data_IF_398450656127
#
_entry.id   IF_398450656127
#
_cell.length_a   1.000
_cell.length_b   1.000
_cell.length_c   1.000
_cell.angle_alpha   90.00
_cell.angle_beta   90.00
_cell.angle_gamma   90.00
#
_symmetry.space_group_name_H-M   'P 1'
#
loop_
_entity.id
_entity.type
_entity.pdbx_description
1 polymer ?
#
# COMPACT_ATOMS: atom_id res chain seq x y z
N UNK A 1 6.07 -36.26 8.59
CA UNK A 1 6.10 -34.49 9.52
C UNK A 1 6.92 -33.66 8.33
N UNK A 2 6.68 -32.32 8.21
CA UNK A 2 7.66 -31.20 8.02
C UNK A 2 7.47 -30.52 6.56
N UNK A 3 6.94 -30.16 6.12
CA UNK A 3 6.99 -29.09 4.85
C UNK A 3 6.03 -27.66 5.72
N UNK A 4 4.49 -27.90 6.53
CA UNK A 4 4.21 -27.19 7.23
C UNK A 4 4.54 -26.58 8.74
N UNK A 5 5.23 -27.40 9.04
CA UNK A 5 6.26 -27.19 10.07
C UNK A 5 6.93 -26.04 10.38
N UNK A 6 8.10 -26.32 8.54
CA UNK A 6 9.35 -25.14 8.35
C UNK A 6 8.51 -24.14 8.56
N UNK A 7 7.60 -24.05 7.35
CA UNK A 7 7.15 -22.74 7.14
C UNK A 7 6.32 -21.42 8.09
N UNK A 8 6.13 -22.44 9.30
CA UNK A 8 5.57 -22.36 10.68
C UNK A 8 6.59 -21.34 11.40
N UNK A 9 7.75 -22.45 11.60
CA UNK A 9 8.72 -21.51 11.84
C UNK A 9 9.62 -20.48 11.34
N UNK A 10 9.65 -20.31 10.44
CA UNK A 10 9.85 -19.39 9.25
C UNK A 10 9.56 -17.76 9.86
N UNK A 11 8.12 -18.03 9.92
CA UNK A 11 6.89 -17.16 9.99
C UNK A 11 7.52 -16.54 11.47
N UNK A 12 7.58 -17.24 12.35
CA UNK A 12 7.87 -16.73 14.06
C UNK A 12 8.67 -16.23 14.33
N UNK A 13 9.87 -16.63 13.44
CA UNK A 13 11.13 -16.17 13.08
C UNK A 13 11.54 -14.75 12.64
N UNK A 14 10.41 -14.69 11.83
CA UNK A 14 10.43 -13.46 10.80
C UNK A 14 9.40 -12.19 11.77
N UNK A 15 8.56 -12.38 12.63
CA UNK A 15 7.68 -11.80 12.89
C UNK A 15 8.30 -11.59 14.43
N UNK A 16 9.46 -12.45 15.34
CA UNK A 16 10.40 -11.94 16.26
C UNK A 16 11.79 -10.67 15.94
N UNK A 17 12.06 -11.30 14.64
CA UNK A 17 13.00 -9.97 13.74
C UNK A 17 12.24 -8.48 13.65
N UNK A 18 10.91 -9.02 13.45
CA UNK A 18 10.23 -7.49 12.91
C UNK A 18 9.82 -6.82 14.55
N UNK A 19 9.12 -7.68 15.43
CA UNK A 19 9.44 -6.71 16.57
C UNK A 19 9.93 -5.76 17.34
N UNK A 20 11.58 -5.69 17.05
CA UNK A 20 12.68 -4.88 17.14
C UNK A 20 12.38 -3.72 16.12
N UNK A 21 12.18 -4.16 15.12
CA UNK A 21 12.21 -3.24 14.24
C UNK A 21 10.87 -2.66 13.95
N UNK A 22 9.72 -2.73 14.54
CA UNK A 22 8.20 -1.86 14.72
C UNK A 22 8.57 -0.99 15.65
N UNK A 23 9.63 -1.40 17.07
CA UNK A 23 9.49 -0.31 18.06
C UNK A 23 10.26 0.64 17.31
N UNK A 24 11.59 0.33 16.92
CA UNK A 24 12.30 1.27 16.09
C UNK A 24 11.85 2.24 15.06
N UNK A 25 10.73 1.74 13.86
CA UNK A 25 10.17 2.94 13.33
C UNK A 25 9.36 3.47 13.96
N UNK A 26 8.08 3.35 14.98
CA UNK A 26 7.42 4.23 15.89
C UNK A 26 7.84 5.10 16.73
N UNK A 27 8.89 4.41 17.46
CA UNK A 27 10.46 5.58 18.32
C UNK A 27 11.01 7.27 17.51
N UNK A 28 11.36 5.96 15.77
CA UNK A 28 11.99 7.38 15.14
C UNK A 28 10.93 8.00 14.86
N UNK A 29 9.13 7.75 14.20
CA UNK A 29 8.62 8.53 13.62
C UNK A 29 8.01 9.56 14.57
N UNK A 30 7.70 9.42 16.01
CA UNK A 30 7.73 10.04 17.27
C UNK A 30 8.68 11.58 17.12
N UNK A 31 9.76 11.52 16.51
CA UNK A 31 10.85 12.91 16.98
C UNK A 31 11.31 12.76 15.42
N UNK A 32 10.82 12.38 14.31
CA UNK A 32 11.08 13.11 13.16
C UNK A 32 10.19 13.87 12.61
N UNK A 33 11.12 14.86 12.49
CA UNK A 33 10.42 16.22 11.24
C UNK A 33 9.56 15.60 10.41
N UNK A 34 8.05 16.53 10.36
CA UNK A 34 7.38 16.29 9.43
C UNK A 34 7.58 16.54 7.79
N UNK A 35 7.42 15.48 7.19
CA UNK A 35 7.63 16.33 5.62
C UNK A 35 6.54 16.19 4.77
N UNK A 36 6.40 17.13 3.29
CA UNK A 36 5.19 16.99 2.62
C UNK A 36 5.14 15.56 2.12
N UNK A 37 6.00 14.36 1.75
CA UNK A 37 5.89 13.33 1.60
C UNK A 37 5.64 11.98 2.75
N UNK A 38 4.93 12.23 3.60
CA UNK A 38 5.24 11.94 5.17
C UNK A 38 5.09 10.25 4.99
N UNK A 39 4.80 9.28 4.61
CA UNK A 39 5.82 8.13 4.76
C UNK A 39 6.66 7.85 3.58
N UNK A 40 6.69 8.13 2.72
CA UNK A 40 7.84 7.90 1.73
C UNK A 40 9.01 8.70 1.77
N UNK A 41 9.29 10.12 2.23
CA UNK A 41 10.61 10.97 3.35
C UNK A 41 10.69 9.94 4.70
N UNK A 42 10.10 9.65 5.26
CA UNK A 42 9.98 8.91 6.60
C UNK A 42 11.07 7.90 6.66
N UNK A 43 10.55 6.60 5.73
CA UNK A 43 10.92 5.42 5.37
C UNK A 43 12.26 5.56 4.63
N UNK A 44 12.53 6.67 3.30
CA UNK A 44 13.99 7.33 3.31
C UNK A 44 15.02 7.73 4.20
N UNK A 45 14.51 8.23 5.00
CA UNK A 45 15.56 9.14 6.12
C UNK A 45 15.63 7.71 7.21
N UNK A 46 14.63 6.88 7.76
CA UNK A 46 14.67 5.87 8.02
C UNK A 46 15.80 5.08 7.63
N UNK A 47 15.43 4.14 6.64
CA UNK A 47 16.29 3.50 5.62
C UNK A 47 17.14 4.01 4.76
N UNK A 48 17.75 5.46 5.24
CA UNK A 48 19.10 5.89 4.43
C UNK A 48 20.20 5.08 4.33
N UNK A 49 20.75 4.18 5.05
CA UNK A 49 21.77 3.57 4.93
C UNK A 49 22.18 2.15 4.08
N UNK A 50 20.11 1.84 4.03
CA UNK A 50 20.32 0.36 3.42
C UNK A 50 19.56 0.53 1.66
N UNK A 51 19.23 1.42 1.37
CA UNK A 51 18.79 1.58 0.27
C UNK A 51 18.90 0.66 -0.79
N UNK A 52 18.14 0.30 -1.35
CA UNK A 52 18.22 -0.55 -2.27
C UNK A 52 17.26 -0.52 -3.34
N UNK A 53 18.00 0.03 -4.67
CA UNK A 53 17.04 0.47 -5.89
C UNK A 53 16.13 -0.75 -6.35
N UNK A 54 15.01 -0.62 -6.47
CA UNK A 54 13.93 -1.37 -7.03
C UNK A 54 13.97 -0.88 -8.68
N UNK A 55 14.22 -2.05 -9.78
CA UNK A 55 13.37 -1.90 -11.03
C UNK A 55 12.09 -1.25 -11.53
N UNK A 56 11.98 0.29 -12.16
CA UNK A 56 11.17 0.53 -12.54
C UNK A 56 9.66 -0.40 -12.62
N UNK A 57 9.82 -1.67 -13.25
CA UNK A 57 9.03 -2.61 -13.59
C UNK A 57 8.08 -2.91 -12.64
N UNK A 58 9.13 -2.58 -11.26
CA UNK A 58 8.57 -3.22 -10.46
C UNK A 58 7.25 -2.19 -9.34
N UNK A 59 7.59 -0.78 -10.00
CA UNK A 59 7.23 0.05 -9.10
C UNK A 59 6.83 1.37 -9.79
N UNK A 60 6.13 0.97 -11.14
CA UNK A 60 5.72 2.28 -12.23
C UNK A 60 5.37 3.47 -11.68
N UNK A 61 6.14 4.30 -11.32
CA UNK A 61 5.09 5.50 -10.92
C UNK A 61 5.27 6.01 -12.21
N UNK A 62 3.50 6.47 -12.06
CA UNK A 62 2.97 7.26 -13.45
C UNK A 62 3.71 8.27 -14.19
N UNK A 63 4.29 9.18 -13.48
CA UNK A 63 4.57 10.58 -14.10
C UNK A 63 5.57 9.92 -15.13
N UNK A 64 6.23 8.79 -14.74
CA UNK A 64 7.61 8.53 -15.84
C UNK A 64 7.17 8.08 -17.28
N UNK A 65 5.73 7.93 -17.49
CA UNK A 65 5.24 7.90 -18.95
C UNK A 65 5.09 9.14 -19.66
N UNK A 66 5.52 10.14 -19.18
CA UNK A 66 5.21 11.44 -19.73
C UNK A 66 6.92 12.69 -19.25
N UNK A 67 7.61 12.20 -18.46
CA UNK A 67 9.01 12.42 -17.81
C UNK A 67 9.83 12.30 -17.98
N UNK A 68 9.85 10.73 -18.34
CA UNK A 68 11.50 9.69 -18.78
C UNK A 68 10.45 8.43 -19.40
N UNK A 69 9.68 8.62 -20.79
CA UNK A 69 9.08 8.00 -21.70
C UNK A 69 10.01 6.93 -22.23
N UNK A 70 11.44 7.21 -22.53
CA UNK A 70 12.72 6.95 -22.93
C UNK A 70 13.28 5.44 -21.98
N UNK A 71 12.29 5.64 -20.99
CA UNK A 71 12.54 4.84 -19.67
C UNK A 71 11.40 3.88 -19.71
N UNK A 72 10.78 3.83 -20.08
CA UNK A 72 9.65 3.22 -20.03
C UNK A 72 9.24 2.35 -21.29
N UNK A 73 9.15 0.70 -20.47
CA UNK A 73 8.33 -0.39 -22.24
C UNK A 73 7.26 -0.80 -21.01
N UNK A 74 6.60 -0.50 -21.59
CA UNK A 74 5.07 -0.44 -20.78
C UNK A 74 4.62 -2.02 -21.10
N UNK A 75 5.24 -3.16 -21.72
CA UNK A 75 4.91 -4.36 -21.61
C UNK A 75 5.51 -5.09 -21.06
N UNK A 76 6.57 -4.35 -20.34
CA UNK A 76 7.29 -5.33 -19.03
C UNK A 76 6.97 -5.08 -18.05
N UNK A 77 6.27 -3.65 -17.64
CA UNK A 77 6.00 -3.71 -16.23
C UNK A 77 5.09 -4.47 -15.71
N UNK A 78 5.62 -4.44 -14.58
CA UNK A 78 4.58 -5.81 -13.71
C UNK A 78 3.59 -5.06 -12.71
N UNK A 79 3.99 -4.10 -12.06
CA UNK A 79 3.48 -2.84 -11.19
C UNK A 79 3.07 -1.69 -11.52
N UNK A 80 2.11 -1.16 -11.40
CA UNK A 80 1.36 0.11 -11.74
C UNK A 80 1.41 1.01 -10.41
N UNK A 81 1.57 2.04 -10.47
CA UNK A 81 1.61 3.09 -9.41
C UNK A 81 0.93 4.20 -9.95
N UNK A 82 -0.64 4.26 -9.73
CA UNK A 82 -1.41 5.40 -9.52
C UNK A 82 -1.17 6.49 -8.94
N UNK A 83 -0.18 7.12 -8.25
CA UNK A 83 0.06 8.29 -7.46
C UNK A 83 -0.19 9.39 -7.78
N UNK A 84 -0.33 9.96 -9.31
CA UNK A 84 -0.54 11.34 -9.54
C UNK A 84 -2.04 11.79 -9.52
N UNK A 85 -2.07 13.43 -9.51
CA UNK A 85 -3.30 13.59 -9.34
C UNK A 85 -4.63 12.97 -10.20
N UNK A 86 -5.54 12.67 -10.37
CA UNK A 86 -6.71 12.33 -11.27
C UNK A 86 -6.35 10.65 -11.64
N UNK A 87 -5.15 10.26 -11.23
CA UNK A 87 -4.75 8.98 -11.87
C UNK A 87 -5.38 7.27 -11.12
N UNK A 88 -5.76 7.75 -10.02
CA UNK A 88 -6.68 7.16 -9.15
C UNK A 88 -8.20 6.24 -10.19
N UNK A 89 -7.86 4.90 -10.67
CA UNK A 89 -8.61 4.03 -11.62
C UNK A 89 -10.04 4.46 -10.91
N UNK A 90 -10.82 4.41 -10.24
CA UNK A 90 -12.23 4.78 -9.21
C UNK A 90 -12.53 6.16 -9.19
N UNK A 91 -11.40 6.93 -9.64
CA UNK A 91 -11.75 8.44 -9.71
C UNK A 91 -11.27 9.20 -10.88
N UNK A 92 -11.19 8.16 -12.02
CA UNK A 92 -10.72 8.63 -13.07
C UNK A 92 -11.65 9.80 -14.17
N UNK A 93 -11.21 10.79 -14.60
CA UNK A 93 -12.28 11.35 -15.11
C UNK A 93 -11.02 12.22 -16.54
N UNK A 94 -9.71 11.67 -16.59
CA UNK A 94 -9.12 11.98 -18.12
C UNK A 94 -8.89 13.58 -18.54
N UNK A 95 -9.61 14.53 -17.05
CA UNK A 95 -9.29 15.93 -17.37
C UNK A 95 -8.18 16.47 -16.24
N UNK A 96 -7.60 15.96 -15.70
CA UNK A 96 -6.11 16.16 -14.97
C UNK A 96 -4.94 16.13 -15.93
N UNK A 97 -3.76 16.87 -15.73
CA UNK A 97 -2.56 17.15 -16.54
C UNK A 97 -2.11 15.41 -16.82
N UNK A 98 -1.79 14.97 -17.90
CA UNK A 98 -1.64 13.76 -18.93
C UNK A 98 -2.48 13.10 -18.55
N UNK A 99 -3.49 12.87 -17.68
CA UNK A 99 -4.72 11.95 -17.68
C UNK A 99 -5.15 11.72 -19.01
N UNK A 100 -4.98 12.26 -20.28
CA UNK A 100 -5.54 12.64 -21.40
C UNK A 100 -4.80 11.35 -22.65
N UNK A 101 -3.35 11.05 -21.98
CA UNK A 101 -2.99 10.13 -22.68
C UNK A 101 -3.73 8.52 -22.91
N UNK A 102 -3.31 8.00 -24.01
CA UNK A 102 -3.76 6.73 -24.45
C UNK A 102 -3.34 5.09 -23.44
N UNK A 103 -1.97 5.47 -23.33
CA UNK A 103 -1.43 4.54 -22.10
C UNK A 103 -1.95 4.16 -20.66
N UNK A 104 -2.05 5.93 -20.57
CA UNK A 104 -2.36 5.80 -19.13
C UNK A 104 -4.49 5.42 -19.02
N UNK A 105 -4.97 5.61 -20.30
CA UNK A 105 -6.26 5.06 -20.53
C UNK A 105 -6.42 3.48 -20.61
N UNK A 106 -5.34 3.01 -21.26
CA UNK A 106 -5.03 1.36 -21.51
C UNK A 106 -4.97 1.04 -19.69
N UNK A 107 -4.17 1.57 -19.02
CA UNK A 107 -3.80 1.17 -17.62
C UNK A 107 -4.87 1.30 -16.80
N UNK A 108 -5.95 2.19 -16.84
CA UNK A 108 -7.07 2.47 -15.99
C UNK A 108 -7.98 1.50 -16.41
N UNK A 109 -8.28 1.21 -17.83
CA UNK A 109 -9.06 -0.03 -18.43
C UNK A 109 -8.68 -1.11 -17.96
N UNK A 110 -7.17 -1.78 -17.86
CA UNK A 110 -7.10 -3.24 -17.15
C UNK A 110 -7.50 -3.09 -16.14
N UNK A 111 -7.43 -2.12 -15.00
CA UNK A 111 -7.55 -2.31 -13.92
C UNK A 111 -9.32 -2.16 -13.20
N UNK A 112 -10.22 -1.81 -14.30
CA UNK A 112 -11.72 -1.93 -14.48
C UNK A 112 -12.05 -2.94 -14.46
N UNK A 113 -11.41 -4.03 -15.63
CA UNK A 113 -11.40 -5.28 -16.20
C UNK A 113 -11.44 -6.17 -15.43
N UNK A 114 -10.06 -5.97 -14.43
CA UNK A 114 -9.60 -6.77 -12.99
C UNK A 114 -11.04 -6.81 -12.17
N UNK A 115 -11.31 -5.70 -11.70
CA UNK A 115 -12.21 -5.21 -10.67
C UNK A 115 -14.02 -5.70 -10.88
N UNK A 116 -14.14 -5.67 -12.30
CA UNK A 116 -15.17 -5.94 -12.86
C UNK A 116 -15.30 -7.35 -12.80
N UNK A 117 -14.23 -7.94 -13.59
CA UNK A 117 -14.33 -9.06 -14.25
C UNK A 117 -13.80 -10.17 -13.41
N UNK A 118 -12.82 -10.26 -12.75
CA UNK A 118 -12.31 -11.11 -11.76
C UNK A 118 -12.93 -11.48 -10.14
N UNK A 119 -14.05 -12.29 -10.08
CA UNK A 119 -14.74 -12.77 -8.82
C UNK A 119 -14.14 -13.85 -8.48
N UNK A 120 -12.49 -14.05 -8.67
CA UNK A 120 -11.94 -14.64 -7.51
C UNK A 120 -11.49 -13.59 -6.92
N UNK A 121 -10.86 -12.31 -7.09
CA UNK A 121 -10.75 -11.61 -6.06
C UNK A 121 -12.10 -10.76 -5.19
N UNK A 122 -13.20 -11.42 -5.75
CA UNK A 122 -13.91 -10.89 -4.53
C UNK A 122 -13.97 -11.19 -2.93
N UNK A 123 -14.42 -10.30 -2.28
CA UNK A 123 -14.03 -10.57 -0.92
C UNK A 123 -15.66 -11.82 -0.14
N UNK A 124 -15.12 -12.89 -0.48
CA UNK A 124 -15.65 -14.46 -0.08
C UNK A 124 -16.03 -14.41 0.96
N UNK A 125 -16.35 -13.24 2.41
CA UNK A 125 -16.33 -13.02 3.53
C UNK A 125 -15.24 -13.71 4.44
N UNK A 126 -14.92 -13.51 5.75
CA UNK A 126 -14.05 -14.02 6.42
C UNK A 126 -14.55 -15.45 6.34
N UNK A 127 -13.85 -16.71 6.41
CA UNK A 127 -14.29 -18.14 6.45
C UNK A 127 -15.06 -18.41 7.82
N UNK A 128 -15.93 -19.05 7.43
CA UNK A 128 -16.79 -19.10 8.73
C UNK A 128 -15.71 -19.90 10.24
N UNK A 129 -15.36 -19.12 11.07
CA UNK A 129 -14.55 -19.06 12.17
C UNK A 129 -14.79 -20.01 12.63
N UNK A 130 -14.32 -21.41 12.65
CA UNK A 130 -14.94 -22.16 13.90
C UNK A 130 -15.02 -21.13 14.99
N UNK A 131 -16.31 -22.09 15.60
CA UNK A 131 -16.85 -20.82 17.23
C UNK A 131 -16.00 -20.16 17.59
N UNK A 132 -15.19 -20.45 18.10
CA UNK A 132 -14.11 -19.82 19.23
C UNK A 132 -13.46 -18.71 18.56
N UNK A 133 -13.73 -17.99 17.18
CA UNK A 133 -13.34 -16.71 16.24
C UNK A 133 -14.29 -15.54 16.51
N UNK A 134 -15.32 -15.46 16.55
CA UNK A 134 -16.07 -14.78 17.17
C UNK A 134 -15.53 -13.97 18.31
N UNK A 135 -14.95 -14.85 19.41
CA UNK A 135 -14.09 -14.52 20.20
C UNK A 135 -12.67 -13.91 20.25
N UNK A 136 -11.82 -14.24 19.11
CA UNK A 136 -10.97 -13.35 18.37
C UNK A 136 -11.33 -12.30 17.31
N UNK A 137 -12.40 -11.84 16.90
CA UNK A 137 -12.75 -10.99 15.92
C UNK A 137 -12.98 -9.24 16.99
N UNK A 138 -13.86 -10.40 17.79
CA UNK A 138 -14.65 -9.65 19.65
C UNK A 138 -12.80 -8.75 20.07
N UNK A 139 -12.30 -9.76 20.13
CA UNK A 139 -11.29 -9.29 20.91
C UNK A 139 -10.15 -8.42 20.17
N UNK A 140 -10.09 -8.53 18.33
CA UNK A 140 -9.10 -7.33 17.67
C UNK A 140 -10.20 -6.02 17.94
N UNK A 141 -11.54 -5.93 17.08
CA UNK A 141 -12.55 -5.22 17.56
C UNK A 141 -12.26 -3.90 18.69
N UNK A 142 -12.47 -4.74 19.48
CA UNK A 142 -12.71 -4.23 21.14
C UNK A 142 -11.33 -3.28 21.32
N UNK A 143 -9.75 -3.73 21.39
CA UNK A 143 -8.91 -2.71 21.33
C UNK A 143 -8.64 -1.44 20.10
N UNK A 144 -9.05 -1.98 18.99
CA UNK A 144 -9.12 -0.96 18.04
C UNK A 144 -10.48 0.32 18.13
N UNK A 145 -11.38 -0.72 18.61
CA UNK A 145 -12.56 0.67 19.04
C UNK A 145 -11.98 1.26 20.38
N UNK A 146 -11.71 1.03 21.32
CA UNK A 146 -11.40 1.76 22.09
C UNK A 146 -10.17 2.46 21.86
N UNK A 147 -9.08 2.05 21.07
CA UNK A 147 -7.91 2.93 20.84
C UNK A 147 -8.60 4.38 19.80
N UNK A 148 -9.99 4.20 19.02
CA UNK A 148 -10.65 5.26 17.87
C UNK A 148 -11.14 6.14 18.97
N UNK A 149 -11.99 5.13 20.13
CA UNK A 149 -12.87 6.19 21.17
C UNK A 149 -12.23 6.99 21.55
N UNK A 150 -10.52 6.69 21.95
CA UNK A 150 -9.30 7.43 23.09
C UNK A 150 -9.21 8.43 21.97
N UNK A 151 -8.67 7.75 20.46
CA UNK A 151 -8.00 9.31 19.78
C UNK A 151 -8.78 10.22 19.66
N UNK A 152 -10.10 10.32 20.09
CA UNK A 152 -11.00 11.40 19.48
C UNK A 152 -11.82 11.81 18.87
N UNK A 153 -12.01 13.12 18.31
CA UNK A 153 -12.18 13.89 16.76
C UNK A 153 -10.92 13.90 16.62
N UNK A 154 -10.36 12.85 15.59
CA UNK A 154 -8.88 13.45 14.48
C UNK A 154 -9.26 14.49 13.91
N UNK A 155 -8.72 15.58 13.83
CA UNK A 155 -8.29 17.12 13.06
C UNK A 155 -8.36 16.13 11.84
N UNK A 156 -8.95 15.82 10.90
CA UNK A 156 -8.27 15.38 9.44
C UNK A 156 -7.95 16.29 8.29
N UNK A 157 -7.27 16.85 8.04
CA UNK A 157 -6.58 17.36 7.51
C UNK A 157 -6.77 16.61 5.90
N UNK A 158 -7.78 16.95 5.09
CA UNK A 158 -7.69 16.42 3.68
C UNK A 158 -5.93 16.53 2.85
N UNK A 159 -5.23 15.64 2.92
CA UNK A 159 -4.28 15.33 2.14
C UNK A 159 -4.36 15.97 0.82
N UNK A 160 -3.41 17.14 0.17
CA UNK A 160 -3.55 17.99 -1.06
C UNK A 160 -3.22 16.98 -1.64
N UNK A 161 -4.31 17.31 -3.04
CA UNK A 161 -4.32 16.17 -3.87
C UNK A 161 -2.55 15.95 -4.08
N UNK A 162 -2.03 14.78 -4.27
CA UNK A 162 -1.20 14.13 -4.45
C UNK A 162 -1.08 14.69 -6.07
N UNK A 163 0.04 15.57 -6.10
CA UNK A 163 1.02 15.66 -7.92
C UNK A 163 0.17 14.86 -9.03
#
# INVERSE_FOLDING_TARGET
MAPELAGKMAAKAAVAAAKPATKALLDTLRVMPTTPFAEQDFLNMFFKEQYKPIPLVYNLVLAMLWRHPENVQLEKVKVVHYCAAGSKPWRFTGKEENMDREDIRILVRNWWDIYNDDESLDFKGLPALAADADELEAAAKKPLRAALAEAGTVKYVAAPSAA
#
